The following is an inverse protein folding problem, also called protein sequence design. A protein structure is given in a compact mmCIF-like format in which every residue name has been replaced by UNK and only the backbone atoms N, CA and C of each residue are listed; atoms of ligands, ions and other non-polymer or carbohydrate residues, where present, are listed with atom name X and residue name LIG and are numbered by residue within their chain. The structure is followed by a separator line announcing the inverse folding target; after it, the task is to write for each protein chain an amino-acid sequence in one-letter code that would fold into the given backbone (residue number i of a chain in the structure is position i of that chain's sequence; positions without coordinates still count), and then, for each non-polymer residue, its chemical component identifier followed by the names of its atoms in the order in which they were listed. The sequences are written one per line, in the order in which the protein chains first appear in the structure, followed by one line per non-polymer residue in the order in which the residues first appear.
data_IF_571228935023
#
_entry.id   IF_571228935023
#
_cell.length_a   1.000
_cell.length_b   1.000
_cell.length_c   1.000
_cell.angle_alpha   90.00
_cell.angle_beta   90.00
_cell.angle_gamma   90.00
#
_symmetry.space_group_name_H-M   'P 1'
#
loop_
_entity.id
_entity.type
_entity.pdbx_description
1 polymer ?
#
# COMPACT_ATOMS: atom_id res chain seq x y z
N UNK A 1 -6.64 25.26 -81.42
CA UNK A 1 -6.11 23.56 -81.00
C UNK A 1 -6.63 24.14 -79.31
N UNK A 2 -7.20 22.90 -78.64
CA UNK A 2 -7.31 22.64 -77.54
C UNK A 2 -6.81 23.24 -76.09
N UNK A 3 -7.31 23.50 -75.18
CA UNK A 3 -7.91 22.78 -74.36
C UNK A 3 -8.69 23.53 -73.01
N UNK A 4 -9.98 23.41 -72.43
CA UNK A 4 -10.52 23.60 -71.92
C UNK A 4 -9.84 22.69 -70.07
N UNK A 5 -9.84 23.50 -69.27
CA UNK A 5 -10.25 23.15 -68.06
C UNK A 5 -10.06 24.13 -66.84
N UNK A 6 -11.83 23.97 -66.46
CA UNK A 6 -12.31 24.80 -65.27
C UNK A 6 -11.42 24.48 -63.81
N UNK A 7 -11.26 25.70 -63.23
CA UNK A 7 -11.39 25.74 -61.60
C UNK A 7 -11.21 24.83 -60.17
N UNK A 8 -11.42 25.59 -58.88
CA UNK A 8 -10.88 26.84 -58.28
C UNK A 8 -10.40 26.40 -57.21
N UNK A 9 -9.64 27.23 -56.41
CA UNK A 9 -9.83 27.92 -55.23
C UNK A 9 -9.39 29.29 -54.25
N UNK A 10 -10.67 29.67 -54.54
CA UNK A 10 -9.90 31.36 -53.85
C UNK A 10 -10.30 31.11 -52.01
N UNK A 11 -9.38 31.40 -51.16
CA UNK A 11 -9.95 32.47 -50.25
C UNK A 11 -9.18 31.99 -48.80
N UNK A 12 -8.13 32.76 -48.11
CA UNK A 12 -8.58 33.23 -46.82
C UNK A 12 -7.72 32.91 -45.83
N UNK A 13 -7.43 33.94 -45.58
CA UNK A 13 -6.55 33.89 -44.17
C UNK A 13 -7.14 33.90 -42.60
N UNK A 14 -7.14 33.76 -41.68
CA UNK A 14 -7.77 33.40 -40.50
C UNK A 14 -7.61 32.12 -39.56
N UNK A 15 -6.88 32.71 -38.55
CA UNK A 15 -6.63 32.15 -37.33
C UNK A 15 -8.00 31.30 -36.71
N UNK A 16 -6.83 30.03 -35.93
CA UNK A 16 -7.50 29.03 -34.92
C UNK A 16 -6.21 28.37 -34.21
N UNK A 17 -5.74 29.48 -33.09
CA UNK A 17 -5.85 29.17 -31.64
C UNK A 17 -4.79 27.60 -31.72
N UNK A 18 -4.13 27.87 -30.48
CA UNK A 18 -3.20 26.69 -30.38
C UNK A 18 -4.04 25.85 -29.35
N UNK A 19 -4.70 24.58 -29.65
CA UNK A 19 -4.96 23.55 -28.74
C UNK A 19 -3.96 22.76 -27.81
N UNK A 20 -3.49 23.68 -26.43
CA UNK A 20 -2.74 23.42 -25.48
C UNK A 20 -4.07 22.79 -24.69
N UNK A 21 -3.97 21.94 -24.71
CA UNK A 21 -5.45 20.92 -23.41
C UNK A 21 -4.88 19.07 -22.88
N UNK A 22 -4.28 19.28 -21.99
CA UNK A 22 -4.56 18.34 -21.35
C UNK A 22 -3.90 16.77 -21.14
N UNK A 23 -2.56 16.74 -20.92
CA UNK A 23 -1.83 15.26 -20.81
C UNK A 23 -2.47 15.24 -19.04
N UNK A 24 -3.73 14.63 -18.96
CA UNK A 24 -4.08 14.02 -17.49
C UNK A 24 -3.10 12.77 -17.01
N UNK A 25 -2.06 13.00 -16.01
CA UNK A 25 -1.34 12.59 -15.41
C UNK A 25 -2.18 11.65 -14.58
N UNK A 26 -2.67 10.80 -15.19
CA UNK A 26 -3.26 9.79 -14.09
C UNK A 26 -2.17 9.23 -12.80
N UNK A 27 -1.54 9.34 -11.52
CA UNK A 27 -0.77 8.91 -10.75
C UNK A 27 -1.99 7.89 -10.30
N UNK A 28 -1.92 6.46 -11.00
CA UNK A 28 -1.55 5.87 -10.55
C UNK A 28 -0.87 5.15 -9.10
N UNK A 29 -1.53 5.39 -7.91
CA UNK A 29 -0.84 5.03 -6.98
C UNK A 29 -0.17 3.52 -6.78
N UNK A 30 0.91 2.78 -7.60
CA UNK A 30 1.11 1.88 -7.70
C UNK A 30 1.88 1.29 -6.66
N UNK A 31 1.12 0.84 -5.46
CA UNK A 31 2.02 0.18 -4.50
C UNK A 31 1.73 -1.60 -5.58
N UNK A 32 2.78 -1.98 -6.15
CA UNK A 32 2.36 -3.07 -7.35
C UNK A 32 2.47 -3.90 -6.11
N UNK A 33 1.59 -5.00 -6.30
CA UNK A 33 1.02 -6.46 -5.68
C UNK A 33 2.45 -7.03 -5.20
N UNK A 34 3.15 -6.93 -6.86
CA UNK A 34 4.85 -7.55 -6.18
C UNK A 34 5.65 -7.13 -5.11
N UNK A 35 5.59 -5.55 -5.38
CA UNK A 35 6.18 -5.21 -3.73
C UNK A 35 5.36 -5.47 -2.47
N UNK A 36 4.28 -5.79 -2.44
CA UNK A 36 3.85 -5.91 -1.14
C UNK A 36 4.24 -7.85 -1.18
N UNK A 37 3.99 -8.04 -2.02
CA UNK A 37 4.09 -9.90 -1.03
C UNK A 37 5.57 -9.68 -1.27
N UNK A 38 6.79 -9.33 -1.60
CA UNK A 38 8.51 -9.14 -1.53
C UNK A 38 8.35 -8.80 0.02
N UNK A 39 7.89 -7.53 0.03
CA UNK A 39 7.34 -7.30 1.30
C UNK A 39 6.87 -7.91 2.72
N UNK A 40 6.48 -8.61 2.51
CA UNK A 40 5.70 -9.60 3.59
C UNK A 40 6.62 -10.99 3.69
N UNK A 41 7.28 -11.57 2.30
CA UNK A 41 7.98 -12.68 2.51
C UNK A 41 9.51 -11.69 3.62
N UNK A 42 9.96 -10.53 3.32
CA UNK A 42 11.28 -10.53 3.98
C UNK A 42 11.08 -9.81 5.21
N UNK A 43 9.57 -9.72 5.98
CA UNK A 43 9.01 -9.89 6.85
C UNK A 43 9.47 -11.13 7.50
N UNK A 44 8.51 -12.32 6.88
CA UNK A 44 8.58 -12.95 7.55
C UNK A 44 9.88 -13.62 8.07
N UNK A 45 10.82 -13.77 6.82
CA UNK A 45 12.24 -14.10 7.32
C UNK A 45 12.40 -13.47 8.11
N UNK A 46 13.13 -12.28 8.28
CA UNK A 46 13.15 -11.13 9.16
C UNK A 46 13.10 -11.87 10.67
N UNK A 47 11.82 -12.11 10.97
CA UNK A 47 10.98 -12.71 12.28
C UNK A 47 11.05 -14.09 12.44
N UNK A 48 12.20 -14.44 11.47
CA UNK A 48 13.14 -15.87 12.01
C UNK A 48 11.90 -17.10 11.82
N UNK A 49 10.82 -16.92 10.68
CA UNK A 49 10.07 -17.95 9.39
C UNK A 49 11.13 -18.81 8.73
N UNK A 50 10.99 -19.71 8.36
CA UNK A 50 11.65 -20.55 7.53
C UNK A 50 10.65 -21.10 6.72
N UNK A 51 10.94 -20.84 5.58
CA UNK A 51 10.25 -21.54 3.89
C UNK A 51 10.65 -23.11 3.53
N UNK A 52 9.66 -23.20 3.15
CA UNK A 52 9.17 -24.57 3.28
C UNK A 52 8.61 -24.69 1.32
N UNK A 53 9.33 -24.40 0.63
CA UNK A 53 8.78 -24.76 -0.86
C UNK A 53 8.32 -26.04 -0.93
N UNK A 54 7.07 -25.61 -1.90
CA UNK A 54 5.81 -27.04 -2.38
C UNK A 54 6.48 -27.29 -3.81
N UNK A 55 7.79 -28.16 -3.47
CA UNK A 55 8.46 -28.48 -4.75
C UNK A 55 8.08 -30.09 -5.12
N UNK A 56 7.19 -30.31 -4.70
CA UNK A 56 6.45 -31.99 -5.08
C UNK A 56 4.65 -31.69 -5.13
N UNK A 57 4.12 -32.77 -6.74
CA UNK A 57 2.98 -32.59 -6.46
C UNK A 57 2.07 -32.65 -5.05
N UNK A 58 2.63 -34.05 -4.54
CA UNK A 58 2.27 -33.99 -2.65
C UNK A 58 1.90 -32.62 -1.84
N UNK A 59 2.90 -32.22 -1.98
CA UNK A 59 2.99 -30.41 -1.37
C UNK A 59 2.53 -29.67 -1.75
N UNK A 60 2.35 -29.64 -2.73
CA UNK A 60 1.41 -28.95 -3.81
C UNK A 60 0.11 -29.07 -3.46
N UNK A 61 -0.50 -29.96 -3.57
CA UNK A 61 -1.53 -30.70 -3.13
C UNK A 61 -2.43 -30.15 -1.74
N UNK A 62 -1.33 -30.65 -0.87
CA UNK A 62 -0.83 -30.07 0.69
C UNK A 62 -1.17 -28.95 0.88
N UNK A 63 -0.05 -28.17 0.06
CA UNK A 63 -0.37 -26.49 0.30
C UNK A 63 -1.68 -25.84 -0.13
N UNK A 64 -2.56 -26.17 -1.50
CA UNK A 64 -3.88 -26.38 -1.30
C UNK A 64 -4.82 -26.41 -0.38
N UNK A 65 -4.43 -26.93 0.28
CA UNK A 65 -5.79 -27.13 1.77
C UNK A 65 -5.91 -26.05 2.64
N UNK A 66 -4.55 -25.61 2.89
CA UNK A 66 -4.32 -24.26 3.40
C UNK A 66 -5.10 -23.62 3.32
N UNK A 67 -5.64 -22.23 3.84
CA UNK A 67 -6.10 -20.97 3.93
C UNK A 67 -4.98 -20.35 3.37
N UNK A 68 -5.22 -19.71 2.33
CA UNK A 68 -3.82 -18.40 1.42
C UNK A 68 -3.64 -17.39 2.38
N UNK A 69 -3.03 -16.65 2.74
CA UNK A 69 -1.86 -16.08 3.79
C UNK A 69 -2.36 -15.66 4.98
N UNK A 70 -2.54 -16.89 5.52
CA UNK A 70 -3.24 -16.94 7.18
C UNK A 70 -2.15 -17.73 7.61
N UNK A 71 -2.05 -17.01 8.85
CA UNK A 71 -1.55 -17.98 10.03
C UNK A 71 -2.32 -18.99 10.58
N UNK A 72 -2.12 -19.47 10.93
CA UNK A 72 -2.32 -21.32 11.72
C UNK A 72 -1.50 -21.71 12.76
N UNK A 73 -2.28 -21.92 13.81
CA UNK A 73 -1.49 -22.37 15.12
C UNK A 73 -1.25 -23.77 14.58
N UNK A 74 -0.09 -24.73 14.97
CA UNK A 74 -0.18 -26.37 14.76
C UNK A 74 0.69 -26.72 16.25
N UNK A 75 -0.21 -27.50 16.79
CA UNK A 75 0.24 -27.91 17.81
C UNK A 75 0.83 -29.62 18.12
N UNK A 76 2.40 -29.75 18.07
CA UNK A 76 2.60 -31.33 18.40
C UNK A 76 3.43 -31.69 19.27
N UNK A 77 2.45 -32.02 20.51
CA UNK A 77 2.75 -32.43 21.76
C UNK A 77 3.24 -31.03 22.55
N UNK A 78 4.07 -30.62 23.18
CA UNK A 78 4.74 -29.52 23.83
C UNK A 78 4.66 -28.09 23.00
N UNK A 79 5.21 -28.51 21.53
CA UNK A 79 5.71 -27.64 20.81
C UNK A 79 4.26 -27.00 19.84
N UNK A 80 4.71 -25.68 19.69
CA UNK A 80 3.63 -24.58 18.92
C UNK A 80 4.57 -24.26 17.88
N UNK A 81 4.14 -24.50 16.58
CA UNK A 81 4.42 -23.75 15.52
C UNK A 81 3.60 -22.95 14.79
N UNK A 82 3.96 -21.46 14.51
CA UNK A 82 3.17 -21.25 13.37
C UNK A 82 3.25 -21.35 11.96
N UNK A 83 2.24 -21.66 11.02
CA UNK A 83 2.31 -21.63 9.62
C UNK A 83 1.52 -20.61 8.90
N UNK A 84 2.41 -20.67 7.48
CA UNK A 84 1.76 -19.35 6.63
C UNK A 84 2.18 -19.74 5.91
N UNK A 85 0.37 -19.92 4.90
CA UNK A 85 0.67 -20.48 3.81
C UNK A 85 0.75 -19.52 2.05
N UNK A 86 1.74 -19.48 1.10
CA UNK A 86 1.11 -18.65 -0.01
C UNK A 86 1.16 -19.74 -0.73
N UNK A 87 0.66 -19.78 -1.80
CA UNK A 87 0.38 -20.88 -2.81
C UNK A 87 0.36 -20.09 -4.33
N UNK A 88 0.14 -18.74 -4.24
CA UNK A 88 0.04 -18.30 -5.35
C UNK A 88 1.56 -17.58 -6.04
N UNK A 89 2.13 -16.68 -4.89
CA UNK A 89 3.11 -16.01 -5.05
C UNK A 89 4.71 -16.95 -4.97
N UNK A 90 5.05 -17.65 -3.81
CA UNK A 90 6.03 -18.57 -3.75
C UNK A 90 5.69 -19.90 -4.26
N UNK A 91 4.52 -20.14 -3.65
CA UNK A 91 3.99 -21.71 -3.83
C UNK A 91 5.19 -22.43 -3.11
N UNK A 92 4.68 -21.57 -1.39
CA UNK A 92 5.65 -22.17 -0.20
C UNK A 92 4.60 -21.84 0.80
N UNK A 93 5.60 -22.70 2.09
CA UNK A 93 4.80 -22.59 3.62
C UNK A 93 6.15 -22.26 4.13
N UNK A 94 5.75 -21.20 5.37
CA UNK A 94 6.52 -20.40 6.22
C UNK A 94 5.93 -21.11 7.08
N UNK A 95 7.52 -21.36 8.42
CA UNK A 95 7.32 -22.40 9.57
C UNK A 95 8.01 -21.68 10.59
N UNK A 96 7.33 -21.16 11.88
CA UNK A 96 8.10 -20.23 12.46
C UNK A 96 7.56 -21.02 13.57
N UNK A 97 8.45 -20.70 14.95
CA UNK A 97 8.28 -20.81 16.28
C UNK A 97 7.26 -19.69 16.98
N UNK A 98 6.62 -19.67 18.22
CA UNK A 98 6.24 -18.56 19.07
C UNK A 98 6.66 -17.43 19.12
N UNK A 99 7.97 -17.21 19.55
CA UNK A 99 8.79 -16.86 19.08
C UNK A 99 8.82 -15.79 17.69
N UNK A 100 8.77 -16.62 16.21
CA UNK A 100 9.21 -16.15 15.38
C UNK A 100 7.65 -15.24 15.31
N UNK A 101 6.74 -16.12 15.50
CA UNK A 101 5.46 -15.09 15.62
C UNK A 101 4.89 -13.72 16.35
N UNK A 102 5.62 -14.06 17.28
CA UNK A 102 5.76 -12.57 18.39
C UNK A 102 6.67 -11.87 17.60
N UNK A 103 7.63 -11.60 16.80
CA UNK A 103 8.92 -11.15 16.44
C UNK A 103 8.04 -10.63 15.14
N UNK A 104 7.53 -11.03 14.26
CA UNK A 104 6.23 -10.96 13.06
C UNK A 104 4.87 -9.64 13.62
N UNK A 105 4.64 -10.05 14.86
CA UNK A 105 3.14 -8.90 15.19
C UNK A 105 3.85 -7.72 15.53
N UNK A 106 4.61 -8.01 16.26
CA UNK A 106 5.54 -6.50 17.23
C UNK A 106 5.72 -5.38 15.94
N UNK A 107 6.70 -6.24 15.25
CA UNK A 107 7.29 -5.55 13.94
C UNK A 107 5.90 -4.36 12.64
N UNK A 108 5.11 -5.49 12.71
CA UNK A 108 3.55 -5.16 11.97
C UNK A 108 2.92 -4.02 13.12
N UNK A 109 3.07 -3.90 14.36
CA UNK A 109 3.09 -3.32 15.11
C UNK A 109 3.72 -1.49 14.97
N UNK A 110 4.83 -2.14 14.95
CA UNK A 110 5.89 -1.04 14.85
C UNK A 110 5.40 -0.29 13.67
N UNK A 111 5.47 -0.92 12.70
CA UNK A 111 5.18 -0.43 11.05
C UNK A 111 4.15 0.64 11.13
N UNK A 112 3.31 0.11 11.77
CA UNK A 112 2.00 0.73 11.78
C UNK A 112 1.80 1.98 12.63
N UNK A 113 2.58 1.61 13.61
CA UNK A 113 2.64 2.74 14.46
C UNK A 113 3.82 4.14 13.71
N UNK A 114 4.74 3.89 13.40
CA UNK A 114 5.72 4.43 12.25
C UNK A 114 4.97 5.18 11.26
N UNK A 115 4.47 4.67 10.48
CA UNK A 115 3.32 5.09 9.67
C UNK A 115 2.78 5.99 10.16
N UNK A 116 1.82 5.89 10.84
CA UNK A 116 1.07 6.94 11.96
C UNK A 116 1.49 8.53 12.27
N UNK A 117 2.53 7.97 12.35
CA UNK A 117 3.64 8.90 13.19
C UNK A 117 4.08 9.89 11.88
N UNK A 118 4.33 9.19 10.82
CA UNK A 118 4.61 9.74 9.20
C UNK A 118 3.50 10.29 9.00
N UNK A 119 2.02 10.14 9.04
CA UNK A 119 0.96 10.82 8.51
C UNK A 119 0.63 11.83 9.12
N UNK A 120 0.75 11.56 10.81
CA UNK A 120 0.69 13.01 11.38
C UNK A 120 1.37 13.96 11.21
N UNK A 121 2.71 13.73 11.22
CA UNK A 121 3.74 14.93 10.80
C UNK A 121 3.50 15.28 9.31
N UNK A 122 2.57 15.40 8.27
CA UNK A 122 2.18 15.95 7.69
C UNK A 122 1.67 16.93 7.99
N UNK A 123 1.96 17.93 7.34
CA UNK A 123 1.14 19.16 7.50
C UNK A 123 0.51 19.70 6.84
N UNK A 124 -0.93 19.52 6.99
CA UNK A 124 -2.35 20.30 6.35
C UNK A 124 -2.05 21.70 5.60
N UNK A 125 -2.43 21.49 4.72
CA UNK A 125 -2.34 22.97 3.75
C UNK A 125 -3.22 22.81 2.82
N UNK A 126 -4.85 23.65 3.22
CA UNK A 126 -5.90 24.33 2.21
C UNK A 126 -5.87 25.60 2.52
N UNK A 127 -5.33 26.47 2.10
CA UNK A 127 -5.96 27.79 1.67
C UNK A 127 -7.07 28.10 2.13
N UNK A 128 -8.24 27.44 2.16
CA UNK A 128 -9.75 27.84 2.39
C UNK A 128 -10.14 27.85 3.49
N UNK A 129 -9.41 26.25 4.64
CA UNK A 129 -9.09 25.71 5.66
C UNK A 129 -8.92 26.79 6.78
N UNK A 130 -10.16 27.00 7.42
CA UNK A 130 -10.26 28.12 8.43
C UNK A 130 -9.90 27.30 9.84
N UNK A 131 -8.67 27.02 10.51
CA UNK A 131 -8.37 26.61 11.71
C UNK A 131 -9.07 27.66 12.88
N UNK A 132 -9.31 28.95 12.34
CA UNK A 132 -9.90 29.47 13.60
C UNK A 132 -11.35 29.13 14.22
N UNK A 133 -11.81 28.62 13.06
CA UNK A 133 -13.40 28.44 12.94
C UNK A 133 -13.52 27.25 14.41
N UNK A 134 -12.52 26.90 14.54
CA UNK A 134 -12.52 25.71 15.21
C UNK A 134 -12.18 25.80 16.97
N UNK A 135 -11.64 26.78 17.09
CA UNK A 135 -11.06 27.38 18.42
C UNK A 135 -10.24 28.37 18.59
N UNK A 136 -9.60 29.02 19.89
CA UNK A 136 -9.03 30.02 19.25
C UNK A 136 -7.97 29.34 19.34
N UNK A 137 -6.81 29.95 17.97
CA UNK A 137 -5.55 29.87 17.56
C UNK A 137 -5.09 28.59 18.91
N UNK A 138 -4.59 27.53 18.65
CA UNK A 138 -3.58 26.35 19.56
C UNK A 138 -2.55 26.94 19.97
N UNK A 139 -1.70 27.93 20.86
CA UNK A 139 -0.26 27.98 20.82
C UNK A 139 0.03 27.45 22.29
N UNK A 140 -1.69 27.13 23.20
CA UNK A 140 -1.76 26.85 24.60
C UNK A 140 -2.78 25.60 24.85
N UNK A 141 -2.75 24.54 23.77
CA UNK A 141 -4.21 23.34 24.18
C UNK A 141 -3.29 22.40 25.02
N UNK A 142 -2.99 22.72 26.34
CA UNK A 142 -3.33 22.11 27.45
C UNK A 142 -4.40 21.05 27.47
N UNK A 143 -4.71 20.06 26.91
CA UNK A 143 -5.46 18.60 27.14
C UNK A 143 -6.86 18.87 27.14
N UNK A 144 -7.98 17.61 27.33
CA UNK A 144 -9.09 17.60 26.55
C UNK A 144 -10.09 18.57 27.13
N UNK A 145 -9.92 19.18 28.29
CA UNK A 145 -10.90 20.76 28.90
C UNK A 145 -9.91 21.99 28.90
N UNK A 146 -9.06 22.19 27.67
CA UNK A 146 -8.19 23.58 27.70
C UNK A 146 -7.82 24.08 29.49
N UNK A 147 -6.79 25.15 29.01
CA UNK A 147 -6.00 25.98 30.26
C UNK A 147 -6.52 25.66 31.52
N UNK A 148 -7.67 25.01 32.09
CA UNK A 148 -8.11 25.39 33.56
C UNK A 148 -9.08 24.12 33.79
N UNK A 149 -8.14 23.22 34.00
CA UNK A 149 -8.42 21.99 35.44
C UNK A 149 -7.52 21.36 35.93
N UNK A 150 -6.83 21.45 36.91
CA UNK A 150 -5.44 20.63 37.47
C UNK A 150 -6.43 19.78 37.94
N UNK A 151 -5.42 18.30 38.03
CA UNK A 151 -5.97 17.59 39.24
C UNK A 151 -5.24 17.60 40.66
#
# INVERSE_FOLDING_TARGET
MTLDKQAPSKRRLGFAIIAMTGISLALASCETVSQTVQYKENNLAAAGFVVRPANTPARVAMLKRLPPNRFLMRSRGNTVSYVYADPVNCNCLYVGTQDAYNNYRQAQAQERIANRQLLAARTYADARWDWSGWGPDFPQFYGPFGPSYGW
#
